data_IF_955805778788
#
_entry.id   IF_955805778788
#
_cell.length_a   1.000
_cell.length_b   1.000
_cell.length_c   1.000
_cell.angle_alpha   90.00
_cell.angle_beta   90.00
_cell.angle_gamma   90.00
#
_symmetry.space_group_name_H-M   'P 1'
#
loop_
_entity.id
_entity.type
_entity.pdbx_description
1 polymer ?
#
# COMPACT_ATOMS: atom_id res chain seq x y z
N UNK A 1 3.48 -1.71 -12.37
CA UNK A 1 4.48 -1.02 -11.50
C UNK A 1 5.15 0.18 -12.73
N UNK A 2 5.51 1.10 -12.55
CA UNK A 2 5.92 1.96 -13.74
C UNK A 2 7.48 2.14 -13.44
N UNK A 3 8.07 2.25 -14.74
CA UNK A 3 9.33 2.42 -14.58
C UNK A 3 9.48 3.70 -15.30
N UNK A 4 10.21 4.90 -14.92
CA UNK A 4 10.54 6.55 -15.57
C UNK A 4 9.48 7.05 -15.71
N UNK A 5 8.36 6.85 -15.08
CA UNK A 5 7.08 7.35 -15.51
C UNK A 5 5.66 6.49 -16.22
N UNK A 6 6.54 5.28 -17.31
CA UNK A 6 5.56 4.47 -17.99
C UNK A 6 5.35 3.82 -17.26
N UNK A 7 3.93 2.78 -17.42
CA UNK A 7 3.70 1.15 -17.46
C UNK A 7 4.92 0.13 -17.27
N UNK A 8 5.71 -0.26 -16.92
CA UNK A 8 6.75 -1.24 -16.81
C UNK A 8 6.04 -3.21 -17.22
N UNK A 9 5.43 -3.58 -15.75
CA UNK A 9 4.87 -4.90 -15.97
C UNK A 9 4.04 -4.94 -14.45
N UNK A 10 2.80 -5.45 -14.40
CA UNK A 10 2.09 -6.28 -13.64
C UNK A 10 2.38 -7.04 -12.29
N UNK A 11 2.00 -6.86 -11.04
CA UNK A 11 2.32 -7.82 -10.30
C UNK A 11 0.70 -8.74 -10.84
N UNK A 12 1.81 -9.95 -10.21
CA UNK A 12 0.39 -10.81 -10.44
C UNK A 12 0.19 -11.93 -9.18
N UNK A 13 -0.70 -11.63 -8.37
CA UNK A 13 -0.64 -12.72 -6.93
C UNK A 13 -1.70 -13.70 -7.11
N UNK A 14 -2.34 -14.13 -8.14
CA UNK A 14 -3.35 -14.86 -8.47
C UNK A 14 -2.61 -16.73 -7.60
N UNK A 15 -1.69 -16.89 -8.13
CA UNK A 15 -0.96 -18.05 -7.65
C UNK A 15 -0.48 -18.31 -6.35
N UNK A 16 -0.93 -18.61 -5.04
CA UNK A 16 -0.62 -18.71 -3.71
C UNK A 16 0.67 -19.43 -2.97
N UNK A 17 1.03 -20.09 -4.61
CA UNK A 17 2.40 -20.48 -4.33
C UNK A 17 3.69 -19.54 -4.90
N UNK A 18 3.29 -18.60 -5.91
CA UNK A 18 4.12 -17.69 -6.35
C UNK A 18 3.64 -16.48 -5.45
N UNK A 19 3.13 -16.25 -4.23
CA UNK A 19 2.05 -14.67 -3.98
C UNK A 19 2.61 -14.73 -2.36
N UNK A 20 2.64 -13.77 -1.60
CA UNK A 20 2.59 -13.64 -0.29
C UNK A 20 1.58 -13.28 0.42
N UNK A 21 1.48 -13.01 1.38
CA UNK A 21 0.18 -12.54 2.56
C UNK A 21 0.03 -11.48 2.26
N UNK A 22 -0.07 -10.42 1.65
CA UNK A 22 -0.15 -9.25 1.01
C UNK A 22 -1.60 -9.11 -0.10
N UNK A 23 -1.58 -10.50 -0.42
CA UNK A 23 -2.80 -10.87 -1.37
C UNK A 23 -3.84 -10.76 -0.87
N UNK A 24 -4.11 -11.40 0.79
CA UNK A 24 -5.14 -11.42 1.41
C UNK A 24 -5.29 -10.00 2.23
N UNK A 25 -4.86 -8.95 1.68
CA UNK A 25 -5.34 -7.74 2.63
C UNK A 25 -6.38 -7.09 1.63
N UNK A 26 -7.53 -6.37 1.97
CA UNK A 26 -9.02 -6.18 1.52
C UNK A 26 -8.70 -4.68 1.45
N UNK A 27 -9.77 -4.42 0.12
CA UNK A 27 -9.59 -2.99 0.22
C UNK A 27 -10.41 -2.24 1.17
N UNK A 28 -10.20 -0.88 1.50
CA UNK A 28 -11.02 -0.40 2.27
C UNK A 28 -12.26 0.43 1.39
N UNK A 29 -13.50 0.35 1.64
CA UNK A 29 -14.58 0.60 1.39
C UNK A 29 -14.59 1.95 1.57
N UNK A 30 -14.39 2.93 2.78
CA UNK A 30 -14.28 3.98 2.53
C UNK A 30 -12.82 4.63 3.64
N UNK A 31 -12.70 5.87 3.60
CA UNK A 31 -11.61 6.26 4.34
C UNK A 31 -11.44 5.84 5.86
N UNK A 32 -12.50 6.38 6.46
CA UNK A 32 -12.44 6.01 8.12
C UNK A 32 -12.02 4.38 8.59
N UNK A 33 -12.34 3.50 7.37
CA UNK A 33 -11.74 1.58 7.55
C UNK A 33 -10.25 1.49 7.55
N UNK A 34 -10.03 2.54 6.53
CA UNK A 34 -8.91 2.50 5.64
C UNK A 34 -7.76 2.95 6.91
N UNK A 35 -6.38 2.23 6.74
CA UNK A 35 -5.28 1.74 7.99
C UNK A 35 -4.20 1.33 7.05
N UNK A 36 -4.01 1.15 5.88
CA UNK A 36 -3.02 0.84 5.28
C UNK A 36 -3.21 1.57 3.83
N UNK A 37 -1.61 2.35 3.50
CA UNK A 37 -1.45 2.87 1.76
C UNK A 37 -0.46 1.82 1.22
N UNK A 38 -0.93 1.69 -0.03
CA UNK A 38 -0.37 1.28 -1.17
C UNK A 38 1.08 1.80 -2.05
N UNK A 39 2.02 1.78 -1.91
CA UNK A 39 2.79 2.84 -2.51
C UNK A 39 4.36 2.12 -2.91
N UNK A 40 4.50 2.77 -4.20
CA UNK A 40 5.76 1.85 -4.63
C UNK A 40 7.06 2.77 -4.71
N UNK A 41 8.08 1.79 -4.63
CA UNK A 41 8.65 2.03 -4.15
C UNK A 41 10.50 1.01 -4.80
N UNK A 42 11.15 1.37 -5.31
CA UNK A 42 12.50 1.06 -6.10
C UNK A 42 11.86 -0.90 -7.05
N UNK A 43 10.72 -0.38 -7.55
CA UNK A 43 10.50 -1.13 -8.51
C UNK A 43 9.65 -2.46 -7.64
N UNK A 44 9.28 -2.05 -6.72
CA UNK A 44 8.19 -3.00 -6.04
C UNK A 44 7.27 -2.35 -5.17
N UNK A 45 5.92 -2.93 -4.98
CA UNK A 45 4.97 -2.29 -4.15
C UNK A 45 4.80 -2.93 -2.33
N UNK A 46 5.10 -1.60 -1.97
CA UNK A 46 4.74 -1.93 -0.23
C UNK A 46 3.60 -1.27 0.31
N UNK A 47 2.83 -1.78 1.47
CA UNK A 47 1.93 -1.58 2.48
C UNK A 47 2.15 -0.54 3.89
N UNK A 48 2.54 0.25 3.67
CA UNK A 48 2.49 0.99 5.27
C UNK A 48 0.94 1.70 5.91
N UNK A 49 1.21 1.45 7.12
CA UNK A 49 0.01 2.01 7.98
C UNK A 49 0.39 3.51 7.94
N UNK A 50 -0.20 4.28 8.10
CA UNK A 50 -0.89 5.85 8.69
C UNK A 50 -1.60 6.10 9.66
N UNK A 51 -2.04 4.80 10.20
CA UNK A 51 -2.76 5.15 11.79
C UNK A 51 -2.34 3.38 12.43
N UNK A 52 -2.17 3.91 13.85
CA UNK A 52 -2.21 2.54 14.90
C UNK A 52 -3.24 1.51 14.43
N UNK A 53 -2.86 0.23 14.63
CA UNK A 53 -3.59 -0.66 13.82
C UNK A 53 -4.02 -1.54 15.23
N UNK A 54 -5.02 -1.68 15.91
CA UNK A 54 -5.17 -2.33 17.55
C UNK A 54 -5.27 -3.83 16.96
N UNK A 55 -5.14 -4.62 18.14
CA UNK A 55 -5.21 -5.58 17.48
C UNK A 55 -6.47 -6.64 17.29
N UNK A 56 -6.70 -6.99 16.65
CA UNK A 56 -8.22 -7.97 16.00
C UNK A 56 -8.71 -6.44 14.98
N UNK A 57 -8.47 -5.81 14.34
CA UNK A 57 -8.57 -4.69 13.50
C UNK A 57 -7.90 -5.45 12.59
N UNK A 58 -8.92 -5.33 11.07
CA UNK A 58 -8.37 -5.80 9.84
C UNK A 58 -7.65 -4.72 9.09
N UNK A 59 -6.99 -5.30 8.26
CA UNK A 59 -5.74 -4.47 7.41
C UNK A 59 -6.58 -4.19 6.53
N UNK A 60 -6.62 -2.75 5.78
CA UNK A 60 -7.71 -2.40 5.05
C UNK A 60 -6.33 -1.52 3.98
N UNK A 61 -6.35 -1.49 3.05
CA UNK A 61 -5.79 -0.44 2.02
C UNK A 61 -6.39 -0.06 0.93
N UNK A 62 -6.00 1.14 0.95
CA UNK A 62 -6.38 2.11 -0.92
C UNK A 62 -5.11 2.19 -1.82
N UNK A 63 -5.33 2.10 -3.05
CA UNK A 63 -4.42 2.22 -4.09
C UNK A 63 -3.91 3.59 -4.04
N UNK A 64 -4.86 4.88 -3.99
CA UNK A 64 -4.10 5.95 -4.26
C UNK A 64 -5.79 6.57 -4.91
N UNK A 65 -5.31 7.67 -5.64
CA UNK A 65 -6.44 8.48 -6.51
C UNK A 65 -6.10 8.03 -7.78
N UNK A 66 -4.95 7.97 -8.26
CA UNK A 66 -4.85 7.73 -9.80
C UNK A 66 -4.77 6.60 -10.12
N UNK A 67 -4.68 5.19 -9.09
CA UNK A 67 -5.52 3.92 -9.59
C UNK A 67 -6.96 3.83 -9.34
N UNK A 68 -7.73 4.47 -8.45
CA UNK A 68 -8.78 4.73 -8.38
C UNK A 68 -9.40 5.60 -9.50
N UNK A 69 -8.62 6.46 -9.86
CA UNK A 69 -9.19 7.27 -11.32
C UNK A 69 -9.38 6.11 -12.48
N UNK A 70 -8.03 5.18 -12.86
CA UNK A 70 -7.90 4.43 -13.61
C UNK A 70 -8.92 3.15 -13.79
N UNK A 71 -9.68 2.63 -12.37
CA UNK A 71 -10.89 2.06 -12.08
C UNK A 71 -12.36 2.58 -11.92
N UNK A 72 -12.37 3.98 -12.41
CA UNK A 72 -13.35 4.87 -12.22
C UNK A 72 -14.10 5.57 -11.08
N UNK A 73 -13.47 5.34 -9.90
CA UNK A 73 -13.71 5.28 -8.48
C UNK A 73 -13.25 6.71 -7.69
N UNK A 74 -13.68 7.18 -7.51
CA UNK A 74 -13.40 8.60 -7.22
C UNK A 74 -13.45 9.18 -5.41
N UNK A 75 -12.62 8.90 -5.11
CA UNK A 75 -12.02 9.17 -3.86
C UNK A 75 -11.32 10.21 -2.73
N UNK A 76 -11.59 10.93 -1.81
CA UNK A 76 -10.42 12.49 -1.58
C UNK A 76 -9.25 11.65 -1.18
N UNK A 77 -8.31 12.12 -1.61
CA UNK A 77 -6.78 11.57 -1.25
C UNK A 77 -6.05 12.33 0.13
N UNK A 78 -5.79 10.78 0.65
CA UNK A 78 -5.83 10.89 1.53
C UNK A 78 -4.09 10.66 1.69
N UNK A 79 -3.65 9.96 0.95
CA UNK A 79 -2.17 10.11 0.28
C UNK A 79 -1.95 11.47 -0.10
N UNK A 80 -2.07 12.69 -0.69
CA UNK A 80 -1.38 13.31 -0.86
C UNK A 80 -1.20 14.95 0.49
N UNK A 81 -2.25 13.58 1.26
CA UNK A 81 -1.95 14.71 2.81
C UNK A 81 -0.87 13.98 3.59
N UNK A 82 -0.51 12.70 3.40
CA UNK A 82 0.18 11.72 3.74
C UNK A 82 1.24 12.09 2.82
N UNK A 83 1.93 13.18 2.45
CA UNK A 83 3.77 13.40 2.06
C UNK A 83 4.11 12.60 2.99
N UNK A 84 4.89 11.49 2.51
CA UNK A 84 6.17 10.98 3.22
C UNK A 84 7.19 12.14 3.48
N UNK A 85 7.02 12.44 5.01
CA UNK A 85 7.93 13.39 5.46
C UNK A 85 9.19 12.17 5.17
N UNK A 86 9.94 12.71 5.00
CA UNK A 86 11.24 11.94 5.01
C UNK A 86 11.63 12.41 6.53
N UNK A 87 11.23 11.52 7.58
CA UNK A 87 11.37 11.70 9.02
C UNK A 87 12.79 11.64 9.20
N UNK A 88 13.55 12.33 9.50
CA UNK A 88 14.78 12.61 8.92
C UNK A 88 15.69 11.55 10.41
N UNK A 89 16.39 10.60 9.95
CA UNK A 89 16.64 8.99 10.58
C UNK A 89 16.27 9.05 12.18
N UNK A 90 16.19 8.26 12.96
CA UNK A 90 16.03 7.86 14.34
C UNK A 90 14.45 7.98 14.70
N UNK A 91 13.39 8.08 13.63
CA UNK A 91 11.91 7.82 14.17
C UNK A 91 12.13 5.93 13.54
N UNK A 92 11.63 5.47 15.12
CA UNK A 92 10.63 4.25 14.71
C UNK A 92 9.81 3.90 13.75
N UNK A 93 10.04 4.42 12.43
CA UNK A 93 8.48 3.84 11.92
C UNK A 93 9.01 2.33 11.55
N UNK A 94 7.79 1.62 11.97
CA UNK A 94 8.02 -0.45 11.99
C UNK A 94 7.79 -0.40 10.55
N UNK A 95 8.55 -0.14 9.28
CA UNK A 95 8.46 -0.86 8.17
C UNK A 95 8.43 -1.88 8.89
N UNK A 96 6.69 -2.68 8.67
CA UNK A 96 6.91 -4.04 8.09
C UNK A 96 7.37 -4.55 7.00
N UNK A 97 8.44 -4.52 6.67
CA UNK A 97 9.40 -5.39 6.00
C UNK A 97 9.09 -6.39 6.21
N UNK A 98 8.27 -7.40 5.74
CA UNK A 98 8.54 -9.04 5.56
C UNK A 98 8.72 -9.07 3.95
N UNK A 99 10.05 -8.68 3.21
CA UNK A 99 10.73 -9.18 2.45
C UNK A 99 12.10 -10.37 3.27
N UNK A 100 11.14 -11.61 3.30
CA UNK A 100 11.83 -12.78 3.74
C UNK A 100 11.17 -13.74 4.17
N UNK A 101 11.02 -14.66 3.53
CA UNK A 101 11.01 -15.96 3.00
C UNK A 101 9.99 -16.61 1.58
N UNK A 102 10.46 -16.75 0.58
CA UNK A 102 10.79 -17.26 -0.09
C UNK A 102 12.35 -17.77 -0.43
#
# INVERSE_FOLDING_TARGET
IYLDGDPNHFIDALDKSKSNWMRYVNCARNEDEQNLIAYQYKGDIYYRSFKDIEPGNELLVWYGQDYGKDLGIERLDITSLLKPKYINGEGRCTFYLWHDFV
#
